data_IF_355355726900
#
_entry.id   IF_355355726900
#
_cell.length_a   1.000
_cell.length_b   1.000
_cell.length_c   1.000
_cell.angle_alpha   90.00
_cell.angle_beta   90.00
_cell.angle_gamma   90.00
#
_symmetry.space_group_name_H-M   'P 1'
#
loop_
_entity.id
_entity.type
_entity.pdbx_description
1 polymer ?
#
# COMPACT_ATOMS: atom_id res chain seq x y z
N UNK A 1 -14.75 -30.42 -39.50
CA UNK A 1 -15.09 -28.69 -38.63
C UNK A 1 -14.62 -28.52 -37.81
N UNK A 2 -13.62 -27.91 -37.31
CA UNK A 2 -12.85 -27.12 -36.60
C UNK A 2 -14.34 -26.48 -34.97
N UNK A 3 -14.32 -26.75 -34.25
CA UNK A 3 -15.42 -25.86 -33.01
C UNK A 3 -14.84 -25.13 -33.24
N UNK A 4 -15.86 -24.35 -33.03
CA UNK A 4 -15.87 -22.81 -33.09
C UNK A 4 -15.32 -21.94 -31.93
N UNK A 5 -14.59 -21.72 -31.43
CA UNK A 5 -13.81 -20.95 -29.91
C UNK A 5 -15.04 -20.22 -29.76
N UNK A 6 -15.75 -20.20 -28.36
CA UNK A 6 -16.21 -19.18 -28.19
C UNK A 6 -15.76 -18.36 -27.70
N UNK A 7 -16.08 -17.06 -27.76
CA UNK A 7 -15.50 -15.86 -26.97
C UNK A 7 -15.39 -15.91 -25.69
N UNK A 8 -14.61 -15.74 -25.52
CA UNK A 8 -14.46 -15.66 -23.04
C UNK A 8 -15.54 -14.48 -22.76
N UNK A 9 -16.06 -13.86 -23.78
CA UNK A 9 -17.49 -12.76 -23.68
C UNK A 9 -18.62 -13.70 -24.14
N UNK A 10 -18.62 -14.30 -24.69
CA UNK A 10 -19.74 -15.41 -24.95
C UNK A 10 -20.35 -16.68 -23.84
N UNK A 11 -18.97 -16.65 -23.34
CA UNK A 11 -18.63 -18.40 -22.57
C UNK A 11 -19.67 -17.65 -21.07
N UNK A 12 -19.52 -16.81 -20.50
CA UNK A 12 -19.97 -16.34 -19.13
C UNK A 12 -20.96 -15.14 -19.15
N UNK A 13 -22.52 -15.56 -20.00
CA UNK A 13 -23.34 -15.23 -19.21
C UNK A 13 -24.23 -15.65 -18.61
N UNK A 14 -24.12 -15.11 -17.16
CA UNK A 14 -24.91 -15.33 -16.14
C UNK A 14 -26.49 -14.53 -16.58
N UNK A 15 -27.37 -15.41 -16.33
CA UNK A 15 -28.92 -14.89 -16.84
C UNK A 15 -29.06 -13.55 -16.07
N UNK A 16 -29.95 -12.31 -15.96
CA UNK A 16 -30.26 -11.71 -15.17
C UNK A 16 -30.69 -12.11 -13.93
N UNK A 17 -31.40 -12.91 -13.31
CA UNK A 17 -31.70 -13.43 -12.57
C UNK A 17 -30.47 -14.06 -11.86
N UNK A 18 -29.96 -14.83 -12.63
CA UNK A 18 -28.32 -15.10 -11.52
C UNK A 18 -27.48 -13.99 -11.35
N UNK A 19 -27.50 -13.04 -12.02
CA UNK A 19 -26.71 -11.63 -11.87
C UNK A 19 -27.55 -11.08 -10.56
N UNK A 20 -29.01 -10.84 -10.62
CA UNK A 20 -29.44 -10.52 -9.17
C UNK A 20 -28.87 -11.31 -8.18
N UNK A 21 -29.14 -12.99 -8.33
CA UNK A 21 -28.91 -13.28 -7.15
C UNK A 21 -27.19 -13.63 -6.74
N UNK A 22 -26.14 -13.31 -7.79
CA UNK A 22 -25.18 -13.29 -6.80
C UNK A 22 -24.84 -12.17 -6.49
N UNK A 23 -25.26 -10.48 -6.95
CA UNK A 23 -25.22 -9.67 -6.33
C UNK A 23 -25.98 -9.67 -4.86
N UNK A 24 -26.68 -9.98 -4.50
CA UNK A 24 -28.00 -9.97 -2.89
C UNK A 24 -26.78 -10.90 -2.19
N UNK A 25 -26.57 -11.90 -2.88
CA UNK A 25 -25.64 -12.92 -1.98
C UNK A 25 -23.92 -12.51 -1.70
N UNK A 26 -23.51 -11.90 -2.44
CA UNK A 26 -22.43 -10.87 -2.19
C UNK A 26 -22.61 -10.28 -1.34
N UNK A 27 -23.26 -9.19 -1.15
CA UNK A 27 -23.68 -7.79 -0.48
C UNK A 27 -24.22 -8.37 0.68
N UNK A 28 -25.27 -9.41 1.04
CA UNK A 28 -25.47 -9.74 2.46
C UNK A 28 -24.44 -10.34 2.72
N UNK A 29 -23.68 -11.09 2.46
CA UNK A 29 -22.32 -11.43 2.98
C UNK A 29 -21.54 -10.60 3.48
N UNK A 30 -20.88 -9.43 2.44
CA UNK A 30 -19.92 -8.23 2.64
C UNK A 30 -20.71 -7.91 4.00
N UNK A 31 -22.04 -7.42 4.14
CA UNK A 31 -22.26 -6.85 5.52
C UNK A 31 -22.48 -7.43 6.71
N UNK A 32 -22.29 -8.94 6.45
CA UNK A 32 -21.89 -9.96 7.94
C UNK A 32 -21.23 -10.24 8.25
N UNK A 33 -19.83 -10.06 7.20
CA UNK A 33 -18.27 -10.47 7.33
C UNK A 33 -17.32 -9.35 7.45
N UNK A 34 -18.00 -8.35 6.51
CA UNK A 34 -16.56 -7.59 6.45
C UNK A 34 -16.11 -6.76 7.78
N UNK A 35 -14.39 -7.06 7.24
CA UNK A 35 -13.59 -6.62 8.59
C UNK A 35 -14.05 -5.21 9.11
N UNK A 36 -14.08 -5.25 10.04
CA UNK A 36 -14.17 -3.17 10.83
C UNK A 36 -12.83 -2.70 10.44
N UNK A 37 -12.62 -2.30 9.35
CA UNK A 37 -11.11 -1.17 8.94
C UNK A 37 -11.75 0.46 9.29
N UNK A 38 -10.69 1.24 9.60
CA UNK A 38 -11.13 2.19 9.91
C UNK A 38 -11.63 3.34 8.56
N UNK A 39 -10.91 2.96 7.24
CA UNK A 39 -11.39 3.61 6.63
C UNK A 39 -12.96 3.38 5.74
N UNK A 40 -13.48 1.79 5.89
CA UNK A 40 -15.00 1.85 5.66
C UNK A 40 -15.75 2.48 6.59
N UNK A 41 -15.80 3.45 7.92
CA UNK A 41 -16.42 3.94 8.72
C UNK A 41 -16.44 5.84 8.47
N UNK A 42 -16.33 5.44 6.90
CA UNK A 42 -16.78 6.99 6.72
C UNK A 42 -16.71 7.28 5.19
N UNK A 43 -17.74 8.21 4.33
CA UNK A 43 -17.86 8.36 3.44
C UNK A 43 -16.95 9.64 2.41
N UNK A 44 -16.11 10.13 3.40
CA UNK A 44 -14.96 11.30 2.79
C UNK A 44 -14.43 10.72 1.79
N UNK A 45 -14.23 11.47 0.87
CA UNK A 45 -13.20 10.87 -0.32
C UNK A 45 -11.62 11.05 0.01
N UNK A 46 -11.65 12.09 0.86
CA UNK A 46 -10.32 12.23 1.32
C UNK A 46 -9.48 10.98 1.99
N UNK A 47 -10.52 10.84 3.29
CA UNK A 47 -10.06 9.48 3.58
C UNK A 47 -10.16 8.11 3.13
N UNK A 48 -10.94 8.00 2.12
CA UNK A 48 -11.05 7.08 1.24
C UNK A 48 -9.66 6.94 0.16
N UNK A 49 -9.17 7.96 -0.26
CA UNK A 49 -8.05 8.18 -1.23
C UNK A 49 -7.22 7.82 -0.01
N UNK A 50 -6.70 8.47 1.12
CA UNK A 50 -5.77 8.37 1.71
C UNK A 50 -5.37 6.89 1.70
N UNK A 51 -6.54 5.93 2.14
CA UNK A 51 -6.59 4.48 2.90
C UNK A 51 -5.99 3.57 1.39
N UNK A 52 -6.69 3.93 0.06
CA UNK A 52 -6.83 3.49 -1.43
C UNK A 52 -4.94 3.27 -1.30
N UNK A 53 -4.63 4.91 -1.65
CA UNK A 53 -3.55 5.40 -1.55
C UNK A 53 -1.82 4.32 -0.78
N UNK A 54 -2.70 4.44 0.51
CA UNK A 54 -1.99 3.80 1.19
C UNK A 54 -1.84 2.08 1.41
N UNK A 55 -3.16 1.44 1.03
CA UNK A 55 -3.28 0.01 0.47
C UNK A 55 -2.30 -0.57 -0.91
N UNK A 56 -2.13 -0.05 -1.98
CA UNK A 56 -1.42 0.15 -2.54
C UNK A 56 0.21 -0.84 -2.20
N UNK A 57 0.09 -2.32 -3.12
CA UNK A 57 1.13 -3.66 -2.75
C UNK A 57 1.52 -3.12 -1.17
N UNK A 58 0.28 -3.00 -0.25
CA UNK A 58 0.50 -2.94 1.28
C UNK A 58 -0.27 -3.66 1.62
N UNK A 59 0.54 -4.79 3.18
CA UNK A 59 -0.54 -5.37 3.80
C UNK A 59 -1.64 -4.54 4.34
N UNK A 60 -2.80 -4.80 4.78
CA UNK A 60 -3.75 -4.38 5.51
C UNK A 60 -3.44 -3.85 6.64
N UNK A 61 -3.24 -4.98 7.80
CA UNK A 61 -1.97 -4.71 8.63
C UNK A 61 -0.91 -3.88 9.19
N UNK A 62 -0.52 -3.40 7.94
CA UNK A 62 0.66 -2.67 8.43
C UNK A 62 -0.20 -0.94 7.87
N UNK A 63 -1.37 -0.80 7.37
CA UNK A 63 -1.61 0.11 6.78
C UNK A 63 -2.65 0.83 8.18
N UNK A 64 -3.22 -0.18 8.89
CA UNK A 64 -4.56 0.66 10.23
C UNK A 64 -3.67 1.67 10.84
N UNK A 65 -2.54 1.09 11.46
CA UNK A 65 -2.10 2.61 12.66
C UNK A 65 -1.51 3.26 11.68
N UNK A 66 -1.01 3.26 10.41
CA UNK A 66 -0.50 4.39 9.78
C UNK A 66 -1.35 5.07 9.33
N UNK A 67 -2.49 4.52 8.66
CA UNK A 67 -3.67 5.67 8.23
C UNK A 67 -4.50 6.07 9.52
N UNK A 68 -4.53 5.64 10.81
CA UNK A 68 -4.71 6.25 12.01
C UNK A 68 -4.22 7.53 12.14
N UNK A 69 -2.77 7.28 12.26
CA UNK A 69 -1.73 8.16 12.65
C UNK A 69 -1.82 9.54 12.00
N UNK A 70 -2.16 9.06 10.29
CA UNK A 70 -2.10 10.03 9.06
C UNK A 70 -3.49 11.21 9.24
N UNK A 71 -4.67 10.19 9.19
CA UNK A 71 -6.08 11.17 9.86
C UNK A 71 -5.63 11.71 10.46
N UNK A 72 -4.88 11.55 11.96
CA UNK A 72 -4.91 12.26 13.05
C UNK A 72 -4.13 13.59 12.83
N UNK A 73 -3.11 13.70 12.37
CA UNK A 73 -1.76 14.70 12.06
C UNK A 73 -2.71 15.52 10.61
N UNK A 74 -2.93 14.54 9.61
CA UNK A 74 -3.58 15.66 8.96
C UNK A 74 -5.19 15.00 8.51
N UNK A 75 -5.71 15.74 9.29
CA UNK A 75 -7.87 15.71 9.12
C UNK A 75 -8.12 15.80 7.73
N UNK A 76 -7.49 16.67 7.53
CA UNK A 76 -8.41 17.62 5.37
C UNK A 76 -7.18 17.42 5.16
N UNK A 77 -7.70 17.27 3.48
CA UNK A 77 -7.02 17.53 2.34
C UNK A 77 -6.39 18.99 2.46
N UNK A 78 -6.74 19.98 2.69
CA UNK A 78 -6.06 21.29 2.82
C UNK A 78 -4.81 21.05 3.82
N UNK A 79 -4.68 20.20 5.08
CA UNK A 79 -4.50 20.10 6.17
C UNK A 79 -2.83 19.54 5.58
N UNK A 80 -3.02 18.22 4.15
CA UNK A 80 -2.59 17.20 3.97
C UNK A 80 -1.09 18.50 3.00
N UNK A 81 -2.05 19.33 2.45
CA UNK A 81 -1.31 20.35 0.97
C UNK A 81 -0.65 21.20 2.31
N UNK A 82 -1.01 21.50 2.76
CA UNK A 82 0.41 22.66 3.58
C UNK A 82 1.32 21.94 4.44
N UNK A 83 1.04 20.91 3.91
CA UNK A 83 2.39 19.88 5.42
C UNK A 83 3.45 20.18 4.52
N UNK A 84 4.61 20.16 5.31
CA UNK A 84 5.95 19.88 4.88
C UNK A 84 6.34 18.56 4.33
N UNK A 85 6.65 18.20 3.31
CA UNK A 85 6.87 16.81 2.44
C UNK A 85 7.74 16.02 3.41
N UNK A 86 8.34 16.61 4.35
CA UNK A 86 9.25 15.48 5.44
C UNK A 86 8.33 15.33 6.24
N UNK A 87 7.05 15.79 7.01
CA UNK A 87 6.23 15.05 8.00
C UNK A 87 5.62 14.11 6.98
N UNK A 88 5.14 14.48 6.17
CA UNK A 88 4.32 13.53 5.35
C UNK A 88 5.14 11.89 4.93
N UNK A 89 6.86 12.29 4.57
CA UNK A 89 6.87 10.82 4.01
C UNK A 89 7.68 10.21 6.00
N UNK A 90 7.15 10.76 6.55
CA UNK A 90 7.87 10.87 8.07
C UNK A 90 6.93 9.83 8.61
N UNK A 91 5.49 9.99 8.50
CA UNK A 91 4.43 9.50 8.57
C UNK A 91 3.83 7.65 7.76
N UNK A 92 4.60 8.13 6.64
CA UNK A 92 4.86 7.14 5.41
C UNK A 92 5.64 6.11 5.70
N UNK A 93 6.70 6.12 6.03
CA UNK A 93 7.55 5.25 6.82
C UNK A 93 7.00 4.14 7.38
N UNK A 94 7.35 2.85 6.98
CA UNK A 94 7.17 1.60 6.98
C UNK A 94 6.06 0.97 5.71
N UNK A 95 5.91 1.72 5.19
CA UNK A 95 4.36 1.68 4.09
C UNK A 95 5.15 1.37 2.86
N UNK A 96 6.31 1.71 2.56
CA UNK A 96 7.42 1.38 1.43
C UNK A 96 6.89 1.99 0.07
N UNK A 97 7.89 2.03 -1.10
CA UNK A 97 6.82 2.78 -1.66
C UNK A 97 6.69 4.29 -2.12
N UNK A 98 7.50 5.21 -1.41
CA UNK A 98 7.67 6.54 -1.35
C UNK A 98 7.15 7.45 -2.25
N UNK A 99 7.37 7.44 -3.43
CA UNK A 99 6.50 7.98 -4.53
C UNK A 99 5.13 8.29 -4.02
N UNK A 100 4.34 7.17 -3.94
CA UNK A 100 2.90 7.37 -3.73
C UNK A 100 2.47 8.61 -2.79
N UNK A 101 3.20 8.95 -0.98
CA UNK A 101 3.08 9.69 -0.86
C UNK A 101 3.32 10.87 -1.22
N UNK A 102 4.25 11.20 -1.97
CA UNK A 102 5.27 12.31 -2.82
C UNK A 102 3.60 12.74 -3.80
N UNK A 103 3.30 12.03 -4.59
CA UNK A 103 2.10 11.96 -5.35
C UNK A 103 0.81 12.64 -4.82
N UNK A 104 0.83 11.58 -3.60
CA UNK A 104 -0.71 12.30 -2.87
C UNK A 104 -0.86 13.51 -2.36
N UNK A 105 0.85 14.42 -1.93
CA UNK A 105 0.98 15.50 -1.36
C UNK A 105 0.75 16.39 -2.48
N UNK A 106 1.74 15.76 -3.63
CA UNK A 106 1.67 16.91 -5.17
C UNK A 106 0.30 17.15 -4.97
N UNK A 107 -0.86 15.80 -5.34
CA UNK A 107 -2.06 15.93 -6.05
C UNK A 107 -3.12 16.62 -5.00
N UNK A 108 -3.04 16.93 -4.04
CA UNK A 108 -3.40 17.32 -2.33
C UNK A 108 -2.86 19.03 -3.09
N UNK A 109 -1.83 19.53 -3.12
CA UNK A 109 -1.93 21.10 -3.24
C UNK A 109 -1.99 21.04 -4.60
N UNK A 110 -1.79 20.29 -5.95
CA UNK A 110 -3.28 20.58 -6.74
C UNK A 110 -4.44 21.03 -6.81
N UNK A 111 -5.31 20.35 -5.81
CA UNK A 111 -6.53 20.10 -5.57
C UNK A 111 -6.66 21.61 -4.49
N UNK A 112 -5.83 22.02 -3.73
CA UNK A 112 -6.20 22.98 -3.08
C UNK A 112 -5.81 24.36 -4.15
N UNK A 113 -5.19 24.27 -4.94
CA UNK A 113 -4.68 25.65 -6.05
C UNK A 113 -5.49 25.64 -6.94
N UNK A 114 -6.31 24.90 -7.50
CA UNK A 114 -7.00 24.67 -8.67
C UNK A 114 -8.51 24.05 -8.24
N UNK A 115 -8.91 23.41 -7.46
CA UNK A 115 -10.11 22.81 -7.55
C UNK A 115 -10.85 23.06 -6.23
N UNK A 116 -10.40 24.04 -5.78
CA UNK A 116 -11.29 24.80 -4.43
C UNK A 116 -10.85 24.09 -3.16
N UNK A 117 -9.73 23.13 -2.79
CA UNK A 117 -9.50 22.19 -1.86
C UNK A 117 -10.31 20.85 -1.58
N UNK A 118 -11.46 20.53 -2.98
CA UNK A 118 -12.17 19.34 -2.82
C UNK A 118 -11.87 18.55 -4.01
N UNK A 119 -12.04 17.17 -3.48
CA UNK A 119 -11.90 16.07 -4.86
C UNK A 119 -12.65 15.79 -6.00
N UNK A 120 -12.94 15.97 -7.03
CA UNK A 120 -13.52 15.67 -8.18
C UNK A 120 -14.53 14.43 -7.50
N UNK A 121 -16.09 14.58 -8.12
CA UNK A 121 -16.61 13.59 -8.62
C UNK A 121 -16.43 12.55 -8.97
N UNK A 122 -16.15 12.63 -10.30
CA UNK A 122 -16.38 11.71 -11.43
C UNK A 122 -15.04 10.66 -11.34
N UNK A 123 -14.96 9.95 -11.28
CA UNK A 123 -13.98 8.92 -11.98
C UNK A 123 -12.59 9.36 -12.98
N UNK A 124 -13.67 9.57 -13.98
CA UNK A 124 -13.07 10.84 -15.27
C UNK A 124 -12.33 12.51 -15.29
N UNK A 125 -12.65 12.67 -14.06
CA UNK A 125 -11.91 13.79 -13.48
C UNK A 125 -11.02 13.65 -12.64
N UNK A 126 -11.07 12.04 -11.54
CA UNK A 126 -9.99 11.99 -10.48
C UNK A 126 -9.23 11.53 -11.22
N UNK A 127 -9.33 11.01 -12.64
CA UNK A 127 -7.59 10.45 -12.64
C UNK A 127 -7.16 11.37 -13.65
N UNK A 128 -7.18 12.46 -13.82
CA UNK A 128 -6.70 13.76 -14.13
C UNK A 128 -5.43 14.07 -12.83
N UNK A 129 -5.40 13.75 -11.74
CA UNK A 129 -4.52 14.40 -10.79
C UNK A 129 -3.04 12.96 -10.61
N UNK A 130 -2.19 13.99 -10.18
CA UNK A 130 -1.39 13.24 -9.93
C UNK A 130 -1.42 11.85 -9.10
N UNK A 131 -1.13 10.40 -9.61
CA UNK A 131 -0.91 9.19 -8.91
C UNK A 131 -2.26 8.67 -8.44
N UNK A 132 -3.30 9.60 -9.38
CA UNK A 132 -4.44 8.47 -9.47
C UNK A 132 -4.88 8.09 -10.73
N UNK A 133 -4.82 6.78 -10.69
CA UNK A 133 -4.86 5.86 -12.10
C UNK A 133 -6.11 4.77 -11.71
N UNK A 134 -6.70 4.40 -12.93
CA UNK A 134 -7.75 4.03 -13.23
C UNK A 134 -8.41 3.01 -11.54
N UNK A 135 -7.95 2.62 -11.50
CA UNK A 135 -8.60 2.22 -9.61
C UNK A 135 -8.54 3.02 -8.79
N UNK A 136 -7.56 3.32 -8.41
CA UNK A 136 -7.95 4.81 -7.70
C UNK A 136 -9.00 5.63 -7.72
N UNK A 137 -9.08 5.90 -8.94
CA UNK A 137 -10.21 7.34 -9.24
C UNK A 137 -11.63 6.25 -9.26
N UNK A 138 -11.67 4.85 -9.63
CA UNK A 138 -12.92 4.28 -9.94
C UNK A 138 -13.15 3.92 -8.13
N UNK A 139 -12.40 3.56 -7.38
CA UNK A 139 -12.21 3.15 -6.15
C UNK A 139 -13.22 4.50 -5.05
N UNK A 140 -12.59 5.70 -5.45
CA UNK A 140 -13.23 7.09 -4.88
C UNK A 140 -14.29 7.34 -5.07
N UNK A 141 -14.81 7.57 -6.54
CA UNK A 141 -16.19 7.43 -7.05
C UNK A 141 -17.12 6.94 -6.66
N UNK A 142 -16.84 5.59 -6.74
CA UNK A 142 -17.78 4.56 -6.05
C UNK A 142 -18.52 4.47 -4.93
N UNK A 143 -17.30 4.80 -4.31
CA UNK A 143 -17.57 4.43 -2.45
C UNK A 143 -17.92 5.71 -1.86
N UNK A 144 -17.32 6.86 -2.37
CA UNK A 144 -17.71 8.40 -1.93
C UNK A 144 -19.09 8.71 -2.28
N UNK A 145 -18.81 8.27 -3.84
CA UNK A 145 -20.33 9.14 -4.51
C UNK A 145 -21.30 8.74 -5.17
N UNK A 146 -21.44 7.37 -5.10
CA UNK A 146 -21.83 6.28 -6.08
C UNK A 146 -22.02 6.47 -6.88
N UNK A 147 -20.82 6.74 -7.85
CA UNK A 147 -20.59 6.53 -9.28
C UNK A 147 -20.52 4.83 -9.81
N UNK A 148 -21.06 4.47 -10.23
CA UNK A 148 -21.90 2.84 -10.97
C UNK A 148 -20.38 2.67 -11.66
N UNK A 149 -19.15 2.50 -11.30
CA UNK A 149 -18.09 2.19 -11.86
C UNK A 149 -17.15 1.14 -11.25
N UNK A 150 -16.92 0.04 -11.61
CA UNK A 150 -16.06 -1.17 -11.65
C UNK A 150 -14.61 -1.24 -10.79
N UNK A 151 -14.08 -1.55 -10.07
CA UNK A 151 -12.66 -1.81 -9.50
C UNK A 151 -12.50 -2.95 -9.80
N UNK A 152 -10.90 -2.83 -10.18
CA UNK A 152 -10.14 -3.92 -10.86
C UNK A 152 -9.03 -3.76 -10.30
N UNK A 153 -9.06 -4.33 -8.84
CA UNK A 153 -7.78 -4.32 -8.49
C UNK A 153 -7.02 -6.35 -8.66
N UNK A 154 -5.38 -6.96 -7.78
CA UNK A 154 -4.99 -8.05 -8.37
C UNK A 154 -6.19 -8.80 -7.67
N UNK A 155 -6.96 -8.83 -6.61
CA UNK A 155 -7.93 -9.74 -5.90
C UNK A 155 -8.90 -9.60 -7.08
N UNK A 156 -10.00 -8.37 -7.32
CA UNK A 156 -11.14 -8.63 -8.00
C UNK A 156 -10.59 -9.21 -9.12
N UNK A 157 -9.77 -8.73 -10.19
CA UNK A 157 -9.03 -9.80 -11.25
C UNK A 157 -9.14 -11.05 -10.86
N UNK A 158 -8.48 -11.87 -9.95
CA UNK A 158 -8.33 -13.30 -9.62
C UNK A 158 -10.41 -13.71 -8.93
N UNK A 159 -10.86 -13.08 -8.34
CA UNK A 159 -12.49 -13.52 -8.50
C UNK A 159 -13.05 -13.24 -9.41
N UNK A 160 -12.74 -12.41 -10.67
CA UNK A 160 -13.39 -12.66 -11.87
C UNK A 160 -13.02 -13.73 -12.59
N UNK A 161 -11.62 -13.81 -13.01
CA UNK A 161 -10.90 -14.66 -13.38
C UNK A 161 -11.56 -16.29 -13.38
N UNK A 162 -11.81 -16.50 -11.96
CA UNK A 162 -12.37 -17.96 -11.43
C UNK A 162 -13.54 -17.87 -11.63
N UNK A 163 -14.59 -16.43 -10.95
CA UNK A 163 -15.87 -16.84 -12.08
C UNK A 163 -16.11 -16.67 -13.30
N UNK A 164 -15.26 -16.42 -14.10
CA UNK A 164 -15.75 -16.67 -15.73
C UNK A 164 -15.13 -17.73 -16.09
N UNK A 165 -14.54 -18.51 -15.36
CA UNK A 165 -13.87 -19.38 -15.76
C UNK A 165 -12.64 -19.38 -16.99
N UNK A 166 -12.36 -17.94 -17.16
CA UNK A 166 -11.07 -17.68 -17.91
C UNK A 166 -9.65 -17.78 -17.79
N UNK A 167 -8.98 -18.01 -18.35
CA UNK A 167 -7.36 -18.48 -18.21
C UNK A 167 -6.60 -17.11 -17.47
N UNK A 168 -5.63 -17.37 -16.89
CA UNK A 168 -4.13 -16.16 -16.56
C UNK A 168 -3.98 -16.16 -17.52
N UNK A 169 -3.75 -14.82 -18.39
CA UNK A 169 -2.97 -14.67 -19.26
C UNK A 169 -3.51 -15.35 -21.10
N UNK A 170 -5.17 -15.33 -20.83
CA UNK A 170 -5.83 -15.28 -21.80
C UNK A 170 -5.47 -13.87 -22.88
N UNK A 171 -4.94 -14.33 -24.29
CA UNK A 171 -4.78 -13.02 -24.97
C UNK A 171 -6.14 -12.01 -25.35
N UNK A 172 -7.18 -12.62 -25.07
CA UNK A 172 -8.30 -12.12 -25.64
C UNK A 172 -9.30 -11.21 -24.26
N UNK A 173 -8.24 -11.62 -23.31
CA UNK A 173 -8.68 -11.09 -21.42
C UNK A 173 -7.66 -9.76 -21.35
N UNK A 174 -7.81 -8.83 -22.22
CA UNK A 174 -7.20 -7.12 -21.99
C UNK A 174 -7.85 -7.13 -20.79
N UNK A 175 -6.77 -6.26 -19.79
CA UNK A 175 -7.42 -4.98 -18.65
C UNK A 175 -8.61 -4.68 -19.27
N UNK A 176 -8.73 -3.96 -20.80
CA UNK A 176 -10.11 -3.38 -20.68
C UNK A 176 -11.21 -4.53 -20.95
N UNK A 177 -11.04 -5.72 -21.22
CA UNK A 177 -12.13 -6.92 -21.12
C UNK A 177 -12.19 -7.59 -19.97
N UNK A 178 -11.36 -7.28 -19.25
CA UNK A 178 -12.25 -7.61 -18.02
C UNK A 178 -12.45 -6.85 -16.64
N UNK A 179 -12.32 -5.24 -17.36
CA UNK A 179 -12.79 -4.04 -16.49
C UNK A 179 -14.40 -4.26 -17.16
N UNK A 180 -14.48 -4.22 -18.57
CA UNK A 180 -15.86 -4.59 -19.14
C UNK A 180 -17.09 -5.73 -18.04
N UNK A 181 -16.15 -6.70 -18.15
CA UNK A 181 -16.72 -7.98 -17.89
C UNK A 181 -17.05 -7.37 -16.41
N UNK A 182 -16.54 -6.63 -15.34
CA UNK A 182 -16.57 -6.55 -13.71
C UNK A 182 -17.82 -5.20 -13.99
N UNK A 183 -17.69 -4.73 -14.83
CA UNK A 183 -18.81 -3.57 -15.04
C UNK A 183 -20.25 -3.89 -15.09
N UNK A 184 -20.72 -5.58 -16.00
CA UNK A 184 -21.96 -5.95 -15.94
C UNK A 184 -22.00 -6.65 -14.97
N UNK A 185 -21.15 -7.17 -13.98
CA UNK A 185 -21.16 -7.56 -12.26
C UNK A 185 -21.64 -6.77 -11.56
N UNK A 186 -21.15 -5.19 -11.44
CA UNK A 186 -21.25 -4.63 -10.65
C UNK A 186 -23.31 -4.37 -10.26
N UNK A 187 -23.26 -3.71 -9.17
CA UNK A 187 -24.68 -3.24 -8.40
C UNK A 187 -24.97 -1.65 -8.39
N UNK A 188 -25.38 -1.83 -9.53
CA UNK A 188 -25.52 -0.37 -9.88
C UNK A 188 -26.38 0.79 -8.53
N UNK A 189 -26.79 -0.04 -8.10
CA UNK A 189 -27.78 0.83 -6.70
C UNK A 189 -27.02 0.92 -5.54
N UNK A 190 -25.34 0.30 -5.79
CA UNK A 190 -24.94 -0.32 -4.30
C UNK A 190 -23.42 0.09 -4.68
N UNK A 191 -22.68 0.32 -5.93
CA UNK A 191 -21.35 0.42 -6.31
C UNK A 191 -20.57 0.50 -5.79
N UNK A 192 -20.69 1.46 -4.44
CA UNK A 192 -19.36 1.38 -3.69
C UNK A 192 -19.06 -0.16 -2.49
N UNK A 193 -20.39 -0.49 -2.08
CA UNK A 193 -20.87 -1.41 -1.14
C UNK A 193 -19.98 -2.84 -2.43
N UNK A 194 -20.29 -2.62 -3.28
CA UNK A 194 -20.04 -4.17 -4.37
C UNK A 194 -18.88 -3.97 -4.68
N UNK A 195 -18.28 -3.13 -4.74
CA UNK A 195 -16.64 -2.69 -5.16
C UNK A 195 -15.79 -3.20 -4.02
N UNK A 196 -16.35 -2.89 -2.59
CA UNK A 196 -15.54 -3.52 -1.49
C UNK A 196 -15.71 -4.39 -1.32
N UNK A 197 -16.90 -5.60 -1.63
CA UNK A 197 -17.61 -6.84 -1.15
C UNK A 197 -16.83 -7.41 -1.94
N UNK A 198 -16.42 -7.09 -3.56
CA UNK A 198 -15.49 -7.82 -4.10
C UNK A 198 -13.61 -7.93 -3.76
N UNK A 199 -13.63 -7.09 -3.29
CA UNK A 199 -12.36 -6.83 -2.87
C UNK A 199 -12.21 -7.59 -1.30
N UNK A 200 -13.04 -7.27 -0.95
CA UNK A 200 -12.97 -8.49 0.82
C UNK A 200 -13.08 -9.72 0.82
N UNK A 201 -13.90 -10.01 -0.51
CA UNK A 201 -14.06 -11.57 -1.19
C UNK A 201 -12.96 -12.36 -1.52
N UNK A 202 -12.06 -11.20 -2.24
CA UNK A 202 -10.78 -11.56 -2.35
C UNK A 202 -9.20 -11.49 -1.74
N UNK A 203 -9.74 -10.66 -0.99
CA UNK A 203 -8.90 -10.70 0.44
C UNK A 203 -9.36 -11.96 1.58
N UNK A 204 -10.29 -12.38 1.53
CA UNK A 204 -10.01 -13.30 2.88
C UNK A 204 -10.70 -14.71 2.48
N UNK A 205 -11.11 -14.84 1.28
CA UNK A 205 -12.21 -16.25 1.06
C UNK A 205 -11.40 -16.45 -0.26
N UNK A 206 -11.84 -16.07 -1.49
CA UNK A 206 -10.89 -16.16 -2.85
C UNK A 206 -9.41 -16.16 -2.72
N UNK A 207 -8.78 -16.64 -1.82
CA UNK A 207 -7.68 -16.50 -1.63
C UNK A 207 -6.94 -17.36 -3.09
N UNK A 208 -5.45 -16.52 -3.56
CA UNK A 208 -4.42 -17.09 -4.57
C UNK A 208 -4.27 -18.44 -4.11
N UNK A 209 -4.24 -18.99 -2.76
CA UNK A 209 -3.79 -20.67 -3.31
C UNK A 209 -4.82 -20.81 -1.78
N UNK A 210 -5.32 -22.41 -1.89
CA UNK A 210 -6.27 -22.85 -1.46
C UNK A 210 -7.51 -21.85 -0.83
N UNK A 211 -8.02 -21.38 -1.89
CA UNK A 211 -9.58 -20.25 -1.98
C UNK A 211 -10.49 -21.71 -0.78
N UNK A 212 -11.05 -20.79 -0.31
CA UNK A 212 -12.12 -21.44 0.83
C UNK A 212 -13.44 -21.32 0.17
N UNK A 213 -13.45 -22.10 -0.96
CA UNK A 213 -14.58 -22.10 -1.97
C UNK A 213 -16.10 -22.80 -1.20
N UNK A 214 -15.95 -23.69 -0.21
CA UNK A 214 -16.72 -24.19 0.78
C UNK A 214 -17.38 -23.23 1.42
N UNK A 215 -16.98 -22.06 1.63
CA UNK A 215 -17.91 -21.08 2.47
C UNK A 215 -17.22 -19.49 1.72
N UNK A 216 -17.76 -19.65 0.09
CA UNK A 216 -17.82 -18.73 -0.87
C UNK A 216 -19.33 -18.60 -1.30
N UNK A 217 -20.01 -17.23 -0.60
CA UNK A 217 -20.69 -16.56 -0.84
C UNK A 217 -21.83 -16.88 -2.46
N UNK A 218 -20.74 -16.89 -2.90
CA UNK A 218 -20.67 -16.75 -4.31
C UNK A 218 -20.33 -17.79 -5.86
N UNK A 219 -20.26 -19.39 -4.48
CA UNK A 219 -19.93 -20.57 -5.33
C UNK A 219 -20.63 -21.05 -6.06
N UNK A 220 -21.72 -20.83 -5.62
CA UNK A 220 -23.02 -21.13 -6.84
C UNK A 220 -22.47 -20.84 -8.51
N UNK A 221 -22.36 -19.62 -8.85
CA UNK A 221 -22.05 -18.58 -9.91
C UNK A 221 -20.53 -19.10 -10.31
N UNK A 222 -20.03 -19.13 -9.50
CA UNK A 222 -18.14 -19.77 -9.51
C UNK A 222 -18.23 -21.12 -10.74
N UNK A 223 -17.09 -21.00 -11.89
CA UNK A 223 -17.21 -21.28 -13.16
C UNK A 223 -15.76 -22.63 -12.29
N UNK A 224 -14.72 -21.77 -12.03
CA UNK A 224 -14.03 -22.62 -11.36
C UNK A 224 -13.69 -23.50 -10.39
N UNK A 225 -13.85 -22.52 -9.26
CA UNK A 225 -14.21 -23.51 -7.80
C UNK A 225 -13.36 -24.14 -7.26
N UNK A 226 -12.20 -23.26 -7.34
CA UNK A 226 -10.70 -23.82 -7.16
C UNK A 226 -9.85 -23.09 -7.37
N UNK A 227 -8.41 -23.24 -7.27
CA UNK A 227 -7.18 -22.35 -7.75
C UNK A 227 -6.92 -22.68 -9.46
N UNK A 228 -6.50 -21.24 -9.75
CA UNK A 228 -6.02 -20.96 -10.80
C UNK A 228 -4.59 -21.81 -11.28
N UNK A 229 -3.86 -22.13 -12.45
CA UNK A 229 -2.71 -21.90 -13.05
C UNK A 229 -1.81 -20.48 -12.54
N UNK A 230 -1.02 -20.62 -11.46
CA UNK A 230 -0.19 -19.11 -10.95
C UNK A 230 0.25 -18.89 -12.12
N UNK A 231 0.41 -17.51 -12.16
CA UNK A 231 1.52 -16.84 -13.58
C UNK A 231 2.95 -17.21 -12.75
N UNK A 232 3.87 -17.87 -13.54
CA UNK A 232 5.06 -18.19 -13.25
C UNK A 232 6.13 -17.17 -11.97
N UNK A 233 6.39 -17.05 -11.29
CA UNK A 233 7.00 -15.69 -10.24
C UNK A 233 8.55 -15.16 -11.06
N UNK A 234 8.35 -14.03 -11.44
CA UNK A 234 9.62 -13.20 -12.04
C UNK A 234 10.67 -13.71 -10.85
N UNK A 235 11.69 -14.45 -11.48
CA UNK A 235 12.67 -14.57 -10.31
C UNK A 235 13.84 -13.26 -10.62
N UNK A 236 13.90 -13.14 -8.62
CA UNK A 236 14.11 -11.75 -8.32
C UNK A 236 15.95 -12.00 -8.14
N UNK A 237 16.31 -10.64 -8.48
CA UNK A 237 17.59 -10.10 -8.04
C UNK A 237 18.48 -10.35 -6.73
N UNK A 238 19.52 -10.51 -6.46
CA UNK A 238 20.23 -10.67 -5.61
C UNK A 238 21.78 -9.72 -5.51
N UNK A 239 21.50 -8.67 -4.70
CA UNK A 239 22.15 -7.70 -4.35
C UNK A 239 22.85 -7.69 -2.88
N UNK A 240 24.41 -7.88 -2.22
CA UNK A 240 24.82 -8.23 -1.01
C UNK A 240 25.23 -5.99 -1.26
N UNK A 241 25.30 -5.33 0.02
CA UNK A 241 25.29 -4.32 0.24
C UNK A 241 25.87 -4.33 2.19
N UNK A 242 26.45 -3.63 2.26
CA UNK A 242 26.84 -2.93 3.16
C UNK A 242 26.68 -1.47 4.30
N UNK A 243 26.45 -1.78 5.02
CA UNK A 243 26.26 -0.39 5.86
C UNK A 243 26.74 -0.20 7.25
N UNK A 244 27.88 1.39 7.60
CA UNK A 244 28.14 1.74 9.04
C UNK A 244 26.89 1.60 9.30
N UNK A 245 27.06 1.18 11.53
CA UNK A 245 26.38 1.92 12.46
C UNK A 245 27.29 2.33 12.93
N UNK A 246 27.72 4.00 12.85
CA UNK A 246 28.09 4.90 13.49
C UNK A 246 27.60 5.62 14.91
N UNK A 247 27.77 5.51 16.16
CA UNK A 247 27.07 5.86 17.40
C UNK A 247 28.26 6.61 18.25
N UNK A 248 27.90 7.96 18.14
CA UNK A 248 28.52 8.60 19.88
C UNK A 248 27.58 8.99 20.45
N UNK A 249 27.88 9.35 22.08
CA UNK A 249 27.20 10.04 22.71
C UNK A 249 27.06 11.16 22.94
N UNK A 250 26.24 11.90 23.49
CA UNK A 250 25.85 12.86 23.30
C UNK A 250 26.49 13.21 25.02
N UNK A 251 27.43 14.62 25.23
CA UNK A 251 27.46 15.24 25.94
C UNK A 251 26.40 16.16 27.01
N UNK A 252 26.08 15.91 28.06
CA UNK A 252 25.16 16.86 29.25
C UNK A 252 23.75 16.49 29.18
N UNK A 253 23.21 15.50 28.61
CA UNK A 253 22.14 14.61 29.00
C UNK A 253 21.81 12.59 29.01
N UNK A 254 22.29 12.63 30.01
CA UNK A 254 22.25 11.05 30.48
C UNK A 254 21.98 9.91 29.52
N UNK A 255 22.40 9.00 29.03
CA UNK A 255 22.72 8.55 28.24
C UNK A 255 22.22 8.56 26.46
N UNK A 256 21.88 9.52 26.06
CA UNK A 256 21.60 10.03 24.83
C UNK A 256 22.53 9.61 24.05
N UNK A 257 22.41 8.94 22.44
CA UNK A 257 23.12 8.78 21.72
C UNK A 257 22.32 9.19 20.26
N UNK A 258 23.81 9.66 19.61
CA UNK A 258 23.47 10.29 18.39
C UNK A 258 24.01 8.90 17.06
N UNK A 259 23.04 8.74 16.13
CA UNK A 259 23.58 7.84 15.15
C UNK A 259 24.09 8.74 14.05
N UNK A 260 25.17 8.64 13.03
CA UNK A 260 25.10 9.17 11.66
C UNK A 260 24.72 8.38 11.00
N UNK A 261 23.88 9.26 10.41
CA UNK A 261 23.04 8.96 8.88
C UNK A 261 23.47 9.94 8.01
N UNK A 262 23.00 9.46 6.70
CA UNK A 262 23.69 10.10 5.38
C UNK A 262 21.61 10.17 4.69
N UNK A 263 21.84 11.44 4.10
CA UNK A 263 20.80 11.84 3.35
C UNK A 263 20.67 11.47 1.62
N UNK A 264 20.02 10.64 1.49
CA UNK A 264 19.82 10.38 -0.04
C UNK A 264 20.01 11.47 -0.84
N UNK A 265 20.72 12.32 -2.14
CA UNK A 265 20.49 13.43 -3.11
C UNK A 265 18.87 13.36 -3.44
N UNK A 266 18.70 14.79 -3.88
CA UNK A 266 17.33 15.21 -4.63
C UNK A 266 17.28 14.43 -5.75
N UNK A 267 18.69 13.97 -6.47
CA UNK A 267 18.42 13.42 -7.70
C UNK A 267 19.19 11.85 -7.63
N UNK A 268 18.38 11.32 -6.18
CA UNK A 268 18.42 10.00 -6.18
C UNK A 268 17.36 9.36 -6.98
N UNK A 269 17.66 7.91 -7.67
CA UNK A 269 16.25 7.27 -8.53
C UNK A 269 15.61 6.49 -7.73
N UNK A 270 16.01 6.46 -6.45
CA UNK A 270 15.04 5.72 -5.25
C UNK A 270 14.96 6.86 -3.87
N UNK A 271 13.72 7.09 -3.33
CA UNK A 271 13.62 7.64 -2.18
C UNK A 271 14.77 8.83 -2.44
N UNK A 272 14.37 9.50 -2.84
CA UNK A 272 15.18 10.78 -3.20
C UNK A 272 15.15 11.75 -1.84
N UNK A 273 15.82 12.71 -0.77
CA UNK A 273 15.74 13.24 0.41
C UNK A 273 15.82 12.57 1.66
N UNK A 274 15.41 10.86 1.87
CA UNK A 274 15.54 10.23 2.72
C UNK A 274 16.78 9.36 3.57
N UNK A 275 16.83 9.78 4.70
CA UNK A 275 17.66 8.98 5.84
C UNK A 275 18.06 7.89 5.59
N UNK A 276 19.42 7.44 4.98
CA UNK A 276 19.88 5.81 5.82
C UNK A 276 20.93 5.82 6.52
N UNK A 277 21.51 4.59 6.76
CA UNK A 277 22.76 4.18 7.36
C UNK A 277 24.01 4.82 6.08
N UNK A 278 25.32 5.19 6.73
CA UNK A 278 26.21 5.37 5.71
C UNK A 278 26.53 4.21 5.10
N UNK A 279 26.96 4.29 3.68
CA UNK A 279 27.11 2.45 3.02
C UNK A 279 28.80 2.45 3.19
N UNK A 280 28.58 0.83 3.23
CA UNK A 280 30.21 1.03 2.82
C UNK A 280 30.30 0.03 1.31
N UNK A 281 31.77 0.14 1.21
CA UNK A 281 32.29 -1.09 -0.34
C UNK A 281 31.65 -2.09 0.03
N UNK A 282 31.61 -2.70 -1.19
CA UNK A 282 31.32 -4.33 -1.08
C UNK A 282 32.53 -5.14 -0.54
N UNK A 283 33.40 -5.19 -0.30
CA UNK A 283 34.29 -5.65 0.35
C UNK A 283 34.27 -4.77 1.75
N UNK A 284 33.79 -5.84 2.52
CA UNK A 284 34.23 -5.80 4.17
C UNK A 284 35.29 -4.96 4.40
N UNK A 285 35.96 -4.11 5.61
CA UNK A 285 37.30 -3.66 5.50
C UNK A 285 37.40 -4.70 6.56
N UNK A 286 38.71 -5.48 6.86
CA UNK A 286 39.46 -6.03 7.74
C UNK A 286 38.54 -7.00 8.01
N UNK A 287 38.39 -8.59 7.71
CA UNK A 287 37.82 -9.53 8.34
C UNK A 287 36.58 -9.53 9.14
N UNK A 288 36.41 -7.96 9.76
CA UNK A 288 35.19 -7.75 10.62
C UNK A 288 33.89 -8.57 10.27
N UNK A 289 33.10 -9.16 11.39
CA UNK A 289 32.39 -9.93 11.27
C UNK A 289 31.02 -8.49 11.23
N UNK A 290 30.25 -8.43 10.49
CA UNK A 290 28.72 -8.05 10.61
C UNK A 290 28.03 -7.91 11.82
N UNK A 291 27.74 -7.19 12.56
CA UNK A 291 27.07 -6.88 14.25
C UNK A 291 25.56 -7.51 13.82
N UNK A 292 25.15 -7.14 12.61
CA UNK A 292 23.55 -7.60 12.03
C UNK A 292 23.89 -8.19 10.85
N UNK A 293 23.19 -9.01 10.15
CA UNK A 293 22.51 -9.17 8.98
C UNK A 293 21.49 -9.24 8.82
N UNK A 294 20.86 -8.62 7.83
CA UNK A 294 19.68 -8.14 7.42
C UNK A 294 19.09 -8.75 6.16
N UNK A 295 18.01 -9.74 5.58
CA UNK A 295 17.38 -9.68 4.49
C UNK A 295 16.43 -8.74 4.30
N UNK A 296 16.33 -7.89 3.38
CA UNK A 296 15.53 -6.82 2.63
C UNK A 296 14.88 -7.20 1.51
N UNK A 297 13.76 -6.89 0.82
CA UNK A 297 13.45 -7.85 -0.51
C UNK A 297 12.58 -6.05 -0.53
N UNK A 298 12.64 -5.23 -2.04
CA UNK A 298 12.08 -4.36 -2.63
C UNK A 298 11.93 -4.56 -4.27
N UNK A 299 10.71 -4.26 -4.96
CA UNK A 299 10.52 -5.17 -6.49
C UNK A 299 10.68 -6.26 -6.08
N UNK A 300 11.54 -6.32 -6.96
CA UNK A 300 12.09 -7.75 -7.70
C UNK A 300 13.51 -8.34 -7.35
N UNK A 301 14.20 -7.22 -6.21
CA UNK A 301 15.37 -7.26 -5.79
C UNK A 301 15.65 -7.99 -4.62
N UNK A 302 16.26 -8.96 -4.16
CA UNK A 302 16.32 -9.28 -2.54
C UNK A 302 17.96 -8.33 -2.40
N UNK A 303 17.98 -7.78 -1.09
CA UNK A 303 18.97 -7.21 -0.71
C UNK A 303 19.87 -7.92 0.28
N UNK A 304 20.42 -8.21 0.38
CA UNK A 304 21.81 -9.05 1.83
C UNK A 304 22.23 -8.24 2.31
N UNK A 305 22.31 -7.39 3.40
CA UNK A 305 22.78 -6.17 4.29
C UNK A 305 23.33 -7.25 5.47
N UNK A 306 24.72 -6.69 5.09
CA UNK A 306 25.67 -6.64 6.41
C UNK A 306 25.58 -5.30 7.08
N UNK A 307 25.55 -5.13 8.16
CA UNK A 307 26.22 -4.13 8.89
C UNK A 307 26.96 -4.12 9.81
N UNK A 308 28.23 -3.15 9.84
CA UNK A 308 29.02 -2.90 10.51
C UNK A 308 28.83 -2.20 11.72
N UNK A 309 29.73 -2.26 12.98
CA UNK A 309 29.89 -1.24 13.82
C UNK A 309 31.01 -0.53 13.69
N UNK A 310 31.00 0.96 13.47
CA UNK A 310 32.12 1.99 13.27
C UNK A 310 32.98 2.72 14.32
N UNK A 311 33.91 2.91 14.64
CA UNK A 311 34.16 3.98 15.48
C UNK A 311 33.56 5.60 15.52
N UNK A 312 32.92 6.63 15.90
CA UNK A 312 32.17 7.86 15.46
C UNK A 312 33.88 8.11 14.95
N UNK A 313 35.08 8.15 15.56
CA UNK A 313 36.57 8.89 14.85
C UNK A 313 37.16 8.51 13.58
N UNK A 314 36.14 7.61 13.13
CA UNK A 314 36.49 6.73 11.65
C UNK A 314 35.76 7.57 10.96
N UNK A 315 34.71 8.12 11.27
CA UNK A 315 33.14 8.78 10.15
C UNK A 315 33.52 9.51 9.28
N UNK A 316 34.41 10.19 9.61
CA UNK A 316 35.26 10.99 8.52
C UNK A 316 35.24 10.45 6.86
N UNK A 317 36.02 8.88 7.14
CA UNK A 317 36.07 8.16 6.26
C UNK A 317 35.11 7.71 4.81
N UNK A 318 33.60 7.99 6.18
CA UNK A 318 32.68 7.70 5.33
C UNK A 318 31.83 8.60 4.30
N UNK A 319 33.00 10.16 4.61
CA UNK A 319 32.46 11.37 3.87
C UNK A 319 33.01 11.41 2.19
N UNK A 320 31.76 10.44 1.65
CA UNK A 320 31.50 10.53 0.33
C UNK A 320 30.46 11.96 -0.45
N UNK A 321 30.43 11.61 -1.96
CA UNK A 321 28.86 12.71 -1.85
C UNK A 321 27.85 13.20 -1.21
N UNK A 322 27.55 12.41 -0.06
CA UNK A 322 26.72 12.57 0.70
C UNK A 322 26.55 13.27 1.96
N UNK A 323 25.58 14.00 2.20
CA UNK A 323 25.08 14.71 3.20
C UNK A 323 25.07 13.78 4.51
N UNK A 324 25.92 13.79 5.30
CA UNK A 324 25.70 13.16 6.47
C UNK A 324 25.54 14.50 7.90
N UNK A 325 24.53 13.61 8.66
CA UNK A 325 24.48 14.09 9.99
C UNK A 325 24.12 13.43 11.01
N UNK A 326 25.22 13.91 12.66
CA UNK A 326 24.13 13.32 13.46
C UNK A 326 22.59 13.67 14.10
N UNK A 327 22.41 12.79 14.04
CA UNK A 327 20.96 12.47 14.43
C UNK A 327 20.61 11.65 15.95
N UNK A 328 20.22 12.89 16.77
CA UNK A 328 19.84 12.21 17.93
C UNK A 328 18.99 11.05 18.26
N UNK A 329 19.07 10.06 18.63
CA UNK A 329 18.02 8.61 18.97
C UNK A 329 16.51 8.96 19.06
N UNK A 330 16.30 9.95 20.05
CA UNK A 330 15.55 10.27 20.36
C UNK A 330 14.64 11.25 19.12
N UNK A 331 15.52 11.22 18.27
CA UNK A 331 14.66 12.52 17.42
C UNK A 331 14.22 11.21 15.68
N UNK A 332 15.03 10.04 15.54
CA UNK A 332 14.86 9.29 14.95
C UNK A 332 13.21 9.10 14.39
N UNK A 333 12.68 9.08 14.79
CA UNK A 333 10.69 8.84 14.42
C UNK A 333 10.42 10.07 13.70
N UNK A 334 11.27 11.07 13.73
CA UNK A 334 10.49 12.68 13.30
C UNK A 334 11.22 12.82 12.27
N UNK A 335 12.29 12.05 11.64
CA UNK A 335 12.57 12.09 10.10
C UNK A 335 12.49 11.10 8.88
N UNK A 336 12.77 11.36 7.53
CA UNK A 336 11.63 10.30 6.90
C UNK A 336 12.97 9.49 6.61
N UNK A 337 13.08 8.39 7.63
CA UNK A 337 13.62 6.93 7.36
C UNK A 337 13.56 5.84 6.49
N UNK A 338 14.45 5.65 5.58
CA UNK A 338 14.44 4.56 4.58
C UNK A 338 13.99 3.35 4.87
N UNK A 339 13.01 2.47 4.11
CA UNK A 339 12.78 1.44 5.19
C UNK A 339 13.35 0.02 5.38
N UNK A 340 14.70 0.09 4.87
CA UNK A 340 15.88 -0.49 5.57
C UNK A 340 16.51 0.02 6.42
N UNK A 341 16.80 1.03 6.46
CA UNK A 341 17.41 1.99 7.55
C UNK A 341 16.79 1.69 9.06
N UNK A 342 15.35 2.26 9.14
CA UNK A 342 14.36 1.50 10.05
C UNK A 342 14.24 -0.26 10.63
N UNK A 343 14.57 -0.80 9.83
CA UNK A 343 14.37 -1.80 9.92
C UNK A 343 15.43 -2.61 10.83
N UNK A 344 16.50 -1.83 10.41
CA UNK A 344 18.06 -2.02 10.90
C UNK A 344 18.31 -1.61 12.16
N UNK A 345 18.04 -0.17 12.18
CA UNK A 345 18.04 0.52 13.88
C UNK A 345 17.13 0.30 14.81
N UNK A 346 15.98 -0.69 14.32
CA UNK A 346 14.77 -1.30 14.89
C UNK A 346 15.32 -2.33 15.82
N UNK A 347 16.43 -3.39 15.00
CA UNK A 347 16.76 -4.35 15.57
C UNK A 347 17.89 -4.50 16.51
N UNK A 348 18.31 -3.26 15.91
CA UNK A 348 19.96 -3.07 17.08
C UNK A 348 19.12 -1.99 18.23
N UNK A 349 18.31 -1.93 18.29
CA UNK A 349 17.37 -1.14 19.64
C UNK A 349 17.48 0.20 19.88
N UNK A 350 18.27 1.22 18.68
CA UNK A 350 18.44 2.37 18.65
C UNK A 350 17.28 2.88 18.00
N UNK A 351 16.30 2.28 17.83
CA UNK A 351 14.77 3.03 17.30
C UNK A 351 13.77 2.42 18.47
N UNK A 352 13.11 2.85 18.79
CA UNK A 352 11.95 1.95 19.41
C UNK A 352 10.80 1.59 18.85
N UNK A 353 10.34 0.24 18.74
CA UNK A 353 9.45 -0.24 18.61
C UNK A 353 7.85 1.07 18.35
N UNK A 354 7.17 0.85 17.47
CA UNK A 354 6.10 1.59 17.91
C UNK A 354 5.72 0.95 18.58
N UNK A 355 4.48 1.39 19.34
CA UNK A 355 3.66 0.84 20.67
C UNK A 355 2.72 0.70 19.44
N UNK A 356 2.16 -0.61 19.76
CA UNK A 356 0.80 -1.08 19.26
C UNK A 356 -0.01 -0.79 20.30
N UNK A 357 -0.76 -0.04 19.52
CA UNK A 357 -1.89 0.79 20.04
C UNK A 357 -3.07 -0.52 20.03
N UNK A 358 -3.35 -0.70 20.94
CA UNK A 358 -4.43 -2.12 21.48
C UNK A 358 -5.88 -1.50 20.73
N UNK A 359 -6.59 -2.28 19.57
CA UNK A 359 -7.45 -1.19 19.11
C UNK A 359 -8.42 -1.69 20.58
N UNK A 360 -9.21 -0.36 20.87
CA UNK A 360 -10.47 -0.27 21.64
C UNK A 360 -10.25 1.16 22.43
N UNK A 361 -10.99 2.06 21.34
CA UNK A 361 -11.78 3.13 22.25
C UNK A 361 -12.15 3.50 20.48
N UNK A 362 -13.30 4.16 20.51
CA UNK A 362 -13.55 4.58 18.90
C UNK A 362 -12.97 6.14 19.63
N UNK A 363 -13.12 7.03 18.54
CA UNK A 363 -12.72 8.23 18.34
C UNK A 363 -13.82 9.25 18.72
N UNK A 364 -13.55 10.14 19.52
CA UNK A 364 -14.42 10.94 20.12
C UNK A 364 -14.91 12.04 18.78
N UNK A 365 -16.27 11.74 18.50
CA UNK A 365 -16.56 12.99 17.83
C UNK A 365 -17.67 12.27 16.52
N UNK A 366 -18.12 11.15 16.05
CA UNK A 366 -19.20 10.80 15.30
C UNK A 366 -20.96 10.73 16.22
N UNK A 367 -21.32 12.07 14.69
CA UNK A 367 -22.84 11.28 15.79
C UNK A 367 -23.45 10.00 14.64
N UNK A 368 -24.25 9.36 16.21
CA UNK A 368 -24.77 8.04 15.23
C UNK A 368 -25.98 8.46 14.37
N UNK A 369 -25.71 8.07 13.30
CA UNK A 369 -27.14 7.86 12.41
C UNK A 369 -27.34 6.57 12.22
N UNK A 370 -28.46 5.88 12.90
CA UNK A 370 -29.17 5.15 12.81
C UNK A 370 -30.12 5.43 11.20
N UNK A 371 -29.91 4.74 10.19
CA UNK A 371 -31.29 4.36 9.36
C UNK A 371 -30.57 3.16 8.62
#
# INVERSE_FOLDING_TARGET
MAPRRISPMESVTLTDRQMQSFRAELLSWFTENARDLPWRRTHDPYCIWVSEVMLQQTRVAAVIDRYTQFIHKFPSLVSLALANEADVLTLWSGLGYYRRARMLHSAAQLLVREYGGSLPKSSAELRRLPGIGDYTAAAIASIAHGEPVAVVDGNVERVMLRLTGAEVGDKHLSATGLKEIASRFLAPDAPGAFNQAMMELGATVCLPRAPLCASCPVQAHCHTRGEHTARPRKQMLSKKINYALVRKSLEGNGNSTAVLLARRPPSASQMPGMWELPGLPAKGEDGNEPILRVRHSVTNTNYYVGVYAMDANNASQLAGSLSHAWISSKKLHEIPLTGLARKILMRLDVLAKPRQVRSGKALPGSPSIFI
#
